data_IF_398059758238
#
_entry.id   IF_398059758238
#
_cell.length_a   1.000
_cell.length_b   1.000
_cell.length_c   1.000
_cell.angle_alpha   90.00
_cell.angle_beta   90.00
_cell.angle_gamma   90.00
#
_symmetry.space_group_name_H-M   'P 1'
#
loop_
_entity.id
_entity.type
_entity.pdbx_description
1 polymer ?
#
# COMPACT_ATOMS: atom_id res chain seq x y z
N UNK A 1 24.62 16.87 11.88
CA UNK A 1 24.09 16.48 13.09
C UNK A 1 24.95 15.51 13.49
N UNK A 2 26.08 16.01 14.19
CA UNK A 2 27.42 15.38 14.65
C UNK A 2 27.20 14.29 15.24
N UNK A 3 27.49 13.31 15.30
CA UNK A 3 27.40 11.80 16.38
C UNK A 3 28.54 11.71 17.15
N UNK A 4 28.11 11.94 18.44
CA UNK A 4 29.16 11.82 19.63
C UNK A 4 29.31 10.85 20.16
N UNK A 5 30.44 9.99 20.30
CA UNK A 5 30.64 9.18 21.40
C UNK A 5 30.35 9.33 22.60
N UNK A 6 30.13 8.98 23.32
CA UNK A 6 29.88 9.41 24.95
C UNK A 6 30.67 8.05 25.45
N UNK A 7 31.34 8.05 26.50
CA UNK A 7 31.77 6.63 27.81
C UNK A 7 30.70 6.36 28.10
N UNK A 8 29.88 5.66 28.68
CA UNK A 8 28.91 5.27 29.25
C UNK A 8 29.03 5.29 31.36
N UNK A 9 30.30 5.93 31.26
CA UNK A 9 30.71 6.36 32.75
C UNK A 9 30.45 7.53 33.04
N UNK A 10 30.33 8.60 31.79
CA UNK A 10 29.79 9.74 31.37
C UNK A 10 28.79 9.87 31.20
N UNK A 11 27.93 8.79 30.85
CA UNK A 11 26.44 9.39 30.48
C UNK A 11 25.70 9.49 30.90
N UNK A 12 26.26 8.73 32.76
CA UNK A 12 24.85 9.43 34.22
C UNK A 12 25.34 10.80 34.45
N UNK A 13 26.40 11.51 33.94
CA UNK A 13 26.94 12.96 34.57
C UNK A 13 26.00 13.88 33.39
N UNK A 14 25.97 13.34 32.78
CA UNK A 14 25.54 14.23 31.55
C UNK A 14 24.26 14.28 31.46
N UNK A 15 23.70 12.98 31.40
CA UNK A 15 22.00 12.51 31.62
C UNK A 15 21.16 13.88 32.80
N UNK A 16 22.54 13.77 34.15
CA UNK A 16 21.95 14.59 35.20
C UNK A 16 21.88 16.44 34.68
N UNK A 17 22.89 16.66 34.14
CA UNK A 17 23.07 18.54 33.46
C UNK A 17 22.18 18.41 32.61
N UNK A 18 21.99 17.48 31.58
CA UNK A 18 21.32 18.10 30.08
C UNK A 18 19.72 18.05 30.37
N UNK A 19 19.09 19.02 30.45
CA UNK A 19 17.10 19.30 30.58
C UNK A 19 16.70 18.06 29.97
N UNK A 20 16.58 18.56 28.41
CA UNK A 20 16.88 17.58 27.07
C UNK A 20 16.62 15.96 27.51
N UNK A 21 17.98 15.65 27.98
CA UNK A 21 18.12 13.94 28.27
C UNK A 21 16.73 13.09 28.87
N UNK A 22 15.62 14.28 29.49
CA UNK A 22 15.12 13.59 30.18
C UNK A 22 13.96 13.48 29.47
N UNK A 23 13.78 11.78 29.23
CA UNK A 23 12.26 11.38 28.83
C UNK A 23 11.40 11.76 29.35
N UNK A 24 10.33 12.80 28.61
CA UNK A 24 8.96 13.44 29.32
C UNK A 24 8.10 12.20 30.36
N UNK A 25 7.99 12.39 31.88
CA UNK A 25 7.22 12.12 32.39
C UNK A 25 5.86 12.01 32.28
N UNK A 26 4.79 11.07 32.57
CA UNK A 26 3.67 10.73 32.64
C UNK A 26 2.98 11.67 33.54
N UNK A 27 3.83 11.84 34.22
CA UNK A 27 3.26 12.42 35.75
C UNK A 27 2.36 14.12 35.94
N UNK A 28 3.12 14.50 34.44
CA UNK A 28 2.37 16.14 34.72
C UNK A 28 1.19 15.89 32.90
N UNK A 29 0.10 16.46 33.61
CA UNK A 29 -0.31 16.32 32.11
C UNK A 29 -0.19 17.88 31.01
N UNK A 30 0.09 16.78 30.13
CA UNK A 30 0.93 17.89 29.18
C UNK A 30 0.52 17.77 27.99
N UNK A 31 0.23 18.26 26.51
CA UNK A 31 -0.42 18.55 25.44
C UNK A 31 -0.48 16.73 24.33
N UNK A 32 0.04 16.03 25.01
CA UNK A 32 0.30 14.41 24.56
C UNK A 32 -0.87 13.64 25.69
N UNK A 33 -1.36 14.56 26.39
CA UNK A 33 -2.27 13.24 27.90
C UNK A 33 -3.62 13.99 28.02
N UNK A 34 -4.84 12.64 27.79
CA UNK A 34 -4.64 11.68 28.05
C UNK A 34 -4.30 10.66 26.82
N UNK A 35 -4.53 11.20 25.61
CA UNK A 35 -4.13 10.90 23.88
C UNK A 35 -4.11 12.18 23.28
N UNK A 36 -2.51 12.16 22.82
CA UNK A 36 -2.41 13.37 21.63
C UNK A 36 -3.31 12.81 20.35
N UNK A 37 -4.05 13.32 20.15
CA UNK A 37 -5.00 13.26 19.07
C UNK A 37 -4.59 14.26 17.99
N UNK A 38 -4.14 13.85 16.73
CA UNK A 38 -3.76 14.73 15.80
C UNK A 38 -5.43 16.30 15.75
N UNK A 39 -5.36 17.42 15.61
CA UNK A 39 -6.28 18.55 14.98
C UNK A 39 -7.15 17.94 13.58
N UNK A 40 -7.80 17.23 13.35
CA UNK A 40 -8.50 17.12 12.33
C UNK A 40 -9.35 18.46 11.81
N UNK A 41 -8.91 19.28 10.37
CA UNK A 41 -9.54 20.18 10.15
C UNK A 41 -9.28 20.17 8.55
N UNK A 42 -10.29 19.08 7.95
CA UNK A 42 -10.01 18.80 6.38
C UNK A 42 -10.68 19.45 5.80
N UNK A 43 -10.08 20.20 4.28
CA UNK A 43 -11.09 20.95 3.98
C UNK A 43 -11.77 20.17 2.68
N UNK A 44 -11.82 18.81 2.57
CA UNK A 44 -12.94 18.32 2.17
C UNK A 44 -13.90 17.16 2.95
N UNK A 45 -14.77 17.11 2.41
CA UNK A 45 -15.77 15.81 2.81
C UNK A 45 -15.49 14.81 2.37
N UNK A 46 -16.21 13.57 2.50
CA UNK A 46 -16.59 12.14 2.13
C UNK A 46 -17.79 12.14 2.31
N UNK A 47 -18.93 11.91 1.31
CA UNK A 47 -20.23 11.51 1.21
C UNK A 47 -20.30 10.02 1.03
N UNK A 48 -21.47 9.43 1.11
CA UNK A 48 -22.29 8.38 0.78
C UNK A 48 -21.97 7.80 -0.63
N UNK A 49 -22.37 8.95 -1.31
CA UNK A 49 -22.37 8.66 -3.11
C UNK A 49 -20.78 8.75 -3.12
N UNK A 50 -19.54 9.20 -2.64
CA UNK A 50 -18.70 8.88 -3.00
C UNK A 50 -17.97 7.34 -3.75
N UNK A 51 -17.20 7.48 -4.53
CA UNK A 51 -16.32 6.19 -5.46
C UNK A 51 -14.97 6.63 -4.77
N UNK A 52 -14.59 5.36 -3.69
CA UNK A 52 -13.31 5.70 -2.99
C UNK A 52 -11.94 4.19 -3.87
N UNK A 53 -11.18 4.80 -4.06
CA UNK A 53 -9.74 4.14 -5.03
C UNK A 53 -8.68 4.01 -3.69
N UNK A 54 -8.57 2.64 -2.99
CA UNK A 54 -7.49 2.42 -1.88
C UNK A 54 -6.56 1.52 -2.41
N UNK A 55 -5.37 2.05 -2.56
CA UNK A 55 -3.98 1.56 -2.88
C UNK A 55 -2.85 1.30 -1.85
N UNK A 56 -2.34 0.34 -2.13
CA UNK A 56 -0.98 0.56 -1.06
C UNK A 56 -1.00 -0.79 -0.28
N UNK A 57 -0.16 -0.28 0.92
CA UNK A 57 0.11 -1.66 1.79
C UNK A 57 -1.16 -2.45 2.43
N UNK A 58 -0.82 -3.42 2.69
CA UNK A 58 -2.23 -4.23 3.72
C UNK A 58 -3.13 -3.03 4.77
N UNK A 59 -2.53 -1.94 4.79
CA UNK A 59 -3.22 -1.31 5.26
C UNK A 59 -4.35 -0.41 4.99
N UNK A 60 -4.16 -0.54 3.53
CA UNK A 60 -4.89 0.37 2.25
C UNK A 60 -5.98 -0.57 2.20
N UNK A 61 -5.95 -2.24 2.15
CA UNK A 61 -6.97 -2.96 2.33
C UNK A 61 -7.93 -3.40 3.19
N UNK A 62 -7.46 -2.94 4.77
CA UNK A 62 -7.89 -2.73 6.01
C UNK A 62 -9.17 -1.69 5.76
N UNK A 63 -8.65 -0.22 5.62
CA UNK A 63 -9.18 0.81 5.16
C UNK A 63 -10.62 0.33 4.03
N UNK A 64 -10.01 -0.13 3.00
CA UNK A 64 -10.97 -0.40 2.15
C UNK A 64 -12.16 -1.87 2.33
N UNK A 65 -11.90 -2.50 3.47
CA UNK A 65 -12.55 -3.23 4.53
C UNK A 65 -13.81 -2.51 5.08
N UNK A 66 -13.39 -1.62 6.05
CA UNK A 66 -14.12 -0.74 6.94
C UNK A 66 -14.69 -0.21 6.28
N UNK A 67 -14.28 0.99 5.00
CA UNK A 67 -15.00 1.72 3.92
C UNK A 67 -16.37 1.20 3.57
N UNK A 68 -15.60 -0.22 2.84
CA UNK A 68 -16.78 -1.29 2.49
C UNK A 68 -18.15 -1.39 3.72
N UNK A 69 -17.60 -1.97 4.56
CA UNK A 69 -18.74 -2.22 5.68
C UNK A 69 -19.87 -0.71 6.30
N UNK A 70 -19.21 0.30 5.67
CA UNK A 70 -19.93 1.65 5.77
C UNK A 70 -20.68 1.97 4.77
N UNK A 71 -20.95 1.04 4.08
CA UNK A 71 -21.63 1.00 2.72
C UNK A 71 -21.09 1.67 1.79
N UNK A 72 -20.12 2.74 1.59
CA UNK A 72 -18.96 3.42 0.75
C UNK A 72 -18.55 2.48 -0.79
N UNK A 73 -18.81 3.13 -1.59
CA UNK A 73 -18.72 2.37 -3.33
C UNK A 73 -16.93 2.41 -3.01
N UNK A 74 -16.26 1.13 -3.04
CA UNK A 74 -14.66 1.01 -2.77
C UNK A 74 -13.89 0.08 -3.81
N UNK A 75 -13.13 0.90 -4.46
CA UNK A 75 -12.34 0.28 -5.51
C UNK A 75 -10.76 0.06 -5.68
N UNK A 76 -10.20 -0.46 -5.79
CA UNK A 76 -10.38 -2.08 -6.97
C UNK A 76 -11.30 -2.96 -6.23
N UNK A 77 -12.01 -3.54 -7.03
CA UNK A 77 -12.93 -4.72 -6.52
C UNK A 77 -12.41 -5.81 -6.30
N UNK A 78 -12.42 -6.59 -5.39
CA UNK A 78 -11.67 -7.68 -5.43
C UNK A 78 -11.88 -9.17 -6.36
N UNK A 79 -10.77 -8.83 -7.18
CA UNK A 79 -10.85 -9.90 -8.23
C UNK A 79 -10.57 -11.46 -8.12
N UNK A 80 -10.22 -11.43 -7.01
CA UNK A 80 -9.96 -12.60 -6.64
C UNK A 80 -10.82 -14.35 -7.46
N UNK A 81 -12.13 -13.53 -7.90
CA UNK A 81 -13.12 -14.51 -7.79
C UNK A 81 -13.06 -14.80 -9.72
N UNK A 82 -12.29 -13.87 -9.74
CA UNK A 82 -12.02 -13.97 -11.75
C UNK A 82 -10.82 -14.45 -11.84
N UNK A 83 -9.84 -14.76 -10.83
CA UNK A 83 -8.25 -16.16 -11.03
C UNK A 83 -8.63 -17.14 -10.42
N UNK A 84 -7.86 -18.07 -11.64
CA UNK A 84 -7.67 -18.86 -11.37
C UNK A 84 -7.57 -19.59 -9.95
N UNK A 85 -7.99 -20.71 -8.69
CA UNK A 85 -7.42 -20.73 -7.74
C UNK A 85 -5.86 -21.18 -7.36
N UNK A 86 -5.45 -21.49 -8.36
CA UNK A 86 -3.78 -21.81 -8.35
C UNK A 86 -2.74 -20.64 -8.04
N UNK A 87 -3.98 -19.55 -8.62
CA UNK A 87 -2.72 -18.22 -8.67
C UNK A 87 -3.43 -17.48 -7.60
N UNK A 88 -4.73 -17.66 -6.63
CA UNK A 88 -5.01 -16.91 -5.84
C UNK A 88 -4.25 -16.84 -4.70
N UNK A 89 -3.75 -15.74 -4.07
CA UNK A 89 -3.04 -15.10 -2.88
C UNK A 89 -4.25 -14.00 -2.38
N UNK A 90 -3.25 -14.26 -1.00
CA UNK A 90 -4.41 -13.07 -0.23
C UNK A 90 -3.49 -12.03 -0.39
N UNK A 91 -2.49 -11.60 -0.75
CA UNK A 91 -1.75 -10.31 -1.29
C UNK A 91 -1.27 -10.37 -3.01
N UNK A 92 -2.50 -10.69 -4.16
CA UNK A 92 -2.16 -11.22 -4.95
C UNK A 92 -1.68 -9.37 -5.87
N UNK A 93 -1.22 -8.57 -5.39
CA UNK A 93 -1.24 -7.13 -5.77
C UNK A 93 0.07 -6.89 -4.32
N UNK A 94 1.31 -6.68 -5.15
CA UNK A 94 2.29 -6.54 -3.97
C UNK A 94 2.54 -4.34 -4.49
N UNK A 95 1.44 -3.79 -3.78
CA UNK A 95 1.43 -2.12 -3.78
C UNK A 95 2.49 -1.78 -2.31
N UNK A 96 3.37 -2.22 -1.97
CA UNK A 96 4.33 -1.95 -0.51
C UNK A 96 5.03 -0.20 -1.32
N UNK A 97 5.74 -0.33 -2.38
CA UNK A 97 6.49 0.88 -2.68
C UNK A 97 5.82 1.63 -3.47
N UNK A 98 6.53 3.18 -3.55
CA UNK A 98 5.55 3.85 -4.35
C UNK A 98 5.63 3.73 -5.97
N UNK A 99 7.02 2.68 -6.65
CA UNK A 99 7.55 2.52 -7.74
C UNK A 99 6.28 1.53 -8.74
N UNK A 100 6.16 0.02 -7.00
CA UNK A 100 5.24 -0.36 -7.65
C UNK A 100 3.57 0.16 -8.00
N UNK A 101 3.53 1.09 -7.13
CA UNK A 101 2.31 2.01 -7.37
C UNK A 101 2.27 2.41 -8.48
N UNK A 102 3.00 3.30 -9.16
CA UNK A 102 3.21 4.30 -9.98
C UNK A 102 3.21 3.42 -11.07
N UNK A 103 3.97 1.73 -11.25
CA UNK A 103 4.04 0.82 -12.53
C UNK A 103 2.90 0.52 -12.93
N UNK A 104 1.78 -0.40 -11.52
CA UNK A 104 0.48 -0.62 -11.72
C UNK A 104 -0.45 0.68 -12.59
N UNK A 105 -0.25 2.08 -11.97
CA UNK A 105 -0.94 2.74 -12.95
C UNK A 105 -0.37 3.24 -14.36
N UNK A 106 0.71 3.32 -14.40
CA UNK A 106 1.17 3.51 -15.77
C UNK A 106 0.49 2.61 -16.45
N UNK A 107 0.89 1.27 -15.96
CA UNK A 107 0.32 -0.51 -17.20
C UNK A 107 -1.59 0.68 -17.49
N UNK A 108 -2.03 0.43 -16.46
CA UNK A 108 -3.55 0.90 -16.28
C UNK A 108 -4.21 2.03 -16.81
N UNK A 109 -3.30 3.09 -17.11
CA UNK A 109 -3.20 4.72 -17.60
C UNK A 109 -2.55 5.18 -18.54
N UNK A 110 -1.60 4.74 -18.59
CA UNK A 110 -0.42 5.20 -19.36
C UNK A 110 0.55 3.76 -20.48
N UNK A 111 -0.68 2.68 -20.81
CA UNK A 111 0.53 1.42 -21.12
C UNK A 111 1.43 2.37 -22.38
N UNK A 112 0.93 2.58 -23.09
CA UNK A 112 2.00 2.92 -24.53
C UNK A 112 3.13 4.17 -24.03
N UNK A 113 3.26 4.18 -22.80
CA UNK A 113 4.20 4.97 -22.13
C UNK A 113 4.83 3.96 -21.21
N UNK A 114 4.68 2.51 -20.98
CA UNK A 114 5.96 1.89 -20.49
C UNK A 114 6.14 0.28 -21.05
N UNK A 115 7.14 -0.37 -20.72
CA UNK A 115 6.87 -2.00 -21.43
C UNK A 115 5.59 -2.19 -20.80
N UNK A 116 5.27 -3.63 -21.61
CA UNK A 116 3.93 -4.15 -21.24
C UNK A 116 4.22 -5.08 -20.31
N UNK A 117 3.31 -5.50 -19.74
CA UNK A 117 3.84 -6.05 -18.45
C UNK A 117 4.52 -7.64 -18.84
N UNK A 118 3.88 -8.51 -20.33
CA UNK A 118 4.40 -9.72 -20.67
C UNK A 118 5.90 -9.43 -20.67
N UNK A 119 6.94 -8.20 -20.95
CA UNK A 119 7.85 -8.18 -20.60
C UNK A 119 8.46 -8.38 -19.23
N UNK A 120 8.15 -8.51 -18.24
CA UNK A 120 8.47 -9.29 -17.06
C UNK A 120 8.03 -10.34 -16.67
N UNK A 121 7.74 -11.61 -17.52
CA UNK A 121 7.64 -12.07 -17.75
C UNK A 121 9.22 -13.22 -17.56
N UNK A 122 8.97 -14.56 -16.82
CA UNK A 122 10.03 -15.28 -16.59
C UNK A 122 9.87 -16.83 -17.45
N UNK A 123 10.31 -16.81 -18.12
CA UNK A 123 9.98 -17.99 -18.92
C UNK A 123 10.89 -19.16 -18.43
N UNK A 124 10.04 -20.12 -17.65
CA UNK A 124 10.04 -21.28 -17.01
C UNK A 124 10.27 -22.46 -17.93
N UNK A 125 11.23 -23.86 -17.53
CA UNK A 125 10.84 -24.93 -18.12
C UNK A 125 9.69 -25.61 -18.54
N UNK A 126 9.11 -25.87 -19.38
CA UNK A 126 7.87 -26.97 -20.13
C UNK A 126 7.24 -26.18 -20.44
N UNK A 127 7.35 -24.47 -21.12
CA UNK A 127 6.60 -23.53 -21.84
C UNK A 127 5.81 -22.79 -20.83
N UNK A 128 5.80 -22.93 -19.57
CA UNK A 128 5.19 -22.32 -18.17
C UNK A 128 5.87 -20.75 -18.44
N UNK A 129 5.38 -19.64 -17.70
CA UNK A 129 6.11 -18.78 -17.77
C UNK A 129 5.56 -18.03 -16.18
N UNK A 130 6.56 -17.32 -15.26
CA UNK A 130 6.11 -16.65 -14.03
C UNK A 130 6.42 -15.25 -14.36
N UNK A 131 5.24 -14.42 -13.21
CA UNK A 131 4.97 -13.28 -13.58
C UNK A 131 5.34 -12.35 -12.23
N UNK A 132 7.16 -12.13 -12.34
CA UNK A 132 7.45 -11.90 -10.55
C UNK A 132 6.76 -10.27 -10.24
N UNK A 133 5.63 -9.80 -11.22
CA UNK A 133 4.70 -8.58 -10.71
C UNK A 133 3.68 -8.50 -10.14
N UNK A 134 3.25 -10.35 -9.61
CA UNK A 134 2.12 -10.57 -8.95
C UNK A 134 2.66 -11.53 -7.72
N UNK A 135 1.78 -11.38 -7.16
CA UNK A 135 2.23 -12.04 -5.33
C UNK A 135 1.91 -13.75 -5.51
N UNK A 136 1.51 -13.85 -7.10
CA UNK A 136 1.09 -15.69 -7.17
C UNK A 136 2.45 -16.54 -6.87
N UNK A 137 2.56 -17.50 -6.39
CA UNK A 137 3.72 -18.15 -6.57
C UNK A 137 4.33 -19.42 -7.51
N UNK A 138 3.13 -19.87 -8.51
CA UNK A 138 3.41 -20.77 -9.21
C UNK A 138 2.87 -20.39 -10.90
N UNK A 139 3.84 -20.85 -11.19
CA UNK A 139 4.29 -20.60 -12.80
C UNK A 139 2.89 -21.11 -13.52
N UNK A 140 2.35 -20.57 -14.76
CA UNK A 140 1.31 -20.63 -15.39
C UNK A 140 1.58 -20.97 -16.72
N UNK A 141 0.54 -21.32 -17.92
CA UNK A 141 0.87 -20.69 -19.40
C UNK A 141 0.25 -19.21 -19.60
N UNK A 142 1.05 -19.36 -20.80
CA UNK A 142 1.25 -17.51 -20.92
C UNK A 142 -0.25 -17.03 -20.56
N UNK A 143 -1.19 -17.33 -21.62
CA UNK A 143 -2.53 -16.94 -22.20
C UNK A 143 -3.14 -17.06 -20.27
N UNK A 144 -2.77 -17.60 -19.50
CA UNK A 144 -3.51 -17.23 -18.15
C UNK A 144 -2.88 -16.46 -17.54
N UNK A 145 -1.93 -16.24 -17.65
CA UNK A 145 -0.86 -15.18 -16.87
C UNK A 145 -1.73 -13.93 -17.53
N UNK A 146 -1.95 -14.02 -18.92
CA UNK A 146 -2.22 -12.60 -19.82
C UNK A 146 -3.73 -12.32 -19.11
N UNK A 147 -4.50 -13.10 -18.93
CA UNK A 147 -5.88 -12.81 -18.55
C UNK A 147 -6.01 -12.49 -17.07
N UNK A 148 -4.89 -12.66 -16.21
CA UNK A 148 -4.70 -12.28 -14.98
C UNK A 148 -4.51 -10.82 -15.13
N UNK A 149 -3.45 -10.29 -15.72
CA UNK A 149 -3.08 -9.55 -15.75
C UNK A 149 -4.00 -8.36 -16.67
N UNK A 150 -4.99 -8.64 -17.49
CA UNK A 150 -6.02 -8.30 -17.77
C UNK A 150 -7.03 -7.27 -16.70
N UNK A 151 -7.66 -8.59 -16.07
CA UNK A 151 -8.11 -7.98 -14.92
C UNK A 151 -7.36 -7.75 -14.47
N UNK A 152 -6.43 -7.34 -13.45
CA UNK A 152 -5.58 -6.21 -12.64
C UNK A 152 -5.68 -5.16 -13.16
N UNK A 153 -5.30 -4.97 -14.55
CA UNK A 153 -4.97 -3.34 -15.47
C UNK A 153 -6.71 -3.05 -15.54
N UNK A 154 -7.48 -3.67 -15.51
CA UNK A 154 -9.21 -3.34 -15.84
C UNK A 154 -9.55 -2.98 -14.72
N UNK A 155 -9.22 -3.61 -13.49
CA UNK A 155 -9.24 -2.97 -11.81
C UNK A 155 -8.79 -1.73 -11.54
N UNK A 156 -7.11 -1.39 -12.17
CA UNK A 156 -6.60 -0.60 -11.65
C UNK A 156 -7.16 1.00 -12.57
N UNK A 157 -7.84 0.76 -13.73
CA UNK A 157 -8.42 1.94 -14.37
C UNK A 157 -9.47 2.33 -13.62
N UNK A 158 -9.81 1.65 -12.97
CA UNK A 158 -11.30 2.18 -12.14
C UNK A 158 -11.27 3.44 -11.09
N UNK A 159 -10.11 3.52 -11.43
CA UNK A 159 -9.61 4.80 -10.13
C UNK A 159 -10.04 5.87 -11.03
N UNK A 160 -10.81 6.24 -12.08
CA UNK A 160 -10.58 7.12 -12.97
C UNK A 160 -12.29 7.22 -12.80
N UNK A 161 -12.78 6.34 -12.13
CA UNK A 161 -14.13 6.66 -11.97
C UNK A 161 -14.54 7.27 -10.20
N UNK A 162 -13.03 7.16 -9.33
CA UNK A 162 -13.26 7.59 -7.99
C UNK A 162 -12.78 9.11 -7.77
N UNK A 163 -13.75 9.84 -6.66
CA UNK A 163 -13.34 11.18 -6.22
C UNK A 163 -12.15 11.38 -5.40
N UNK A 164 -12.50 10.23 -4.70
CA UNK A 164 -11.47 9.86 -3.44
C UNK A 164 -10.24 9.06 -3.79
N UNK A 165 -9.22 8.98 -3.69
CA UNK A 165 -7.91 8.22 -3.49
C UNK A 165 -7.20 8.09 -2.25
N UNK A 166 -7.17 7.06 -2.02
CA UNK A 166 -6.18 6.66 -0.44
C UNK A 166 -4.78 5.97 -1.00
N UNK A 167 -3.88 6.35 -0.49
CA UNK A 167 -2.40 5.71 -0.76
C UNK A 167 -1.97 5.26 0.53
N UNK A 168 -1.45 4.08 0.86
CA UNK A 168 -0.73 4.00 2.35
C UNK A 168 0.99 3.52 1.71
#
# INVERSE_FOLDING_TARGET
MAIERIPMERLSQLAKRNREFRWPTRATRNRLEPVCSPRFDPAFKITPTDNMFTLGSCFANSIAVELRALGLKVFPEDIKKDIPPEFRTNNLDFHYTPKNILQSLKWALEPDKINTRQNCYIKMNDGLFFDPTLGHKVPGKKQTLDQINKSYTKSYKSILNCNVVIIT
#
